data_IF_975257564609
#
_entry.id   IF_975257564609
#
_cell.length_a   1.000
_cell.length_b   1.000
_cell.length_c   1.000
_cell.angle_alpha   90.00
_cell.angle_beta   90.00
_cell.angle_gamma   90.00
#
_symmetry.space_group_name_H-M   'P 1'
#
loop_
_entity.id
_entity.type
_entity.pdbx_description
1 polymer ?
#
# COMPACT_ATOMS: atom_id res chain seq x y z
N UNK A 1 -19.98 -50.28 -0.94
CA UNK A 1 -18.99 -48.75 -1.37
C UNK A 1 -19.47 -47.65 -0.56
N UNK A 2 -18.31 -46.81 0.13
CA UNK A 2 -18.71 -45.46 0.70
C UNK A 2 -19.10 -44.00 0.00
N UNK A 3 -20.19 -44.16 0.19
CA UNK A 3 -20.77 -43.07 -0.95
C UNK A 3 -19.35 -41.75 -0.29
N UNK A 4 -19.06 -41.38 -1.31
CA UNK A 4 -18.01 -39.77 -1.11
C UNK A 4 -19.23 -38.68 -1.30
N UNK A 5 -19.60 -38.46 -0.52
CA UNK A 5 -20.37 -37.25 -0.26
C UNK A 5 -19.26 -35.98 -0.44
N UNK A 6 -19.20 -35.25 -1.35
CA UNK A 6 -18.27 -34.06 -1.49
C UNK A 6 -19.40 -32.86 -0.34
N UNK A 7 -17.83 -32.90 0.84
CA UNK A 7 -18.58 -32.06 1.60
C UNK A 7 -18.11 -30.57 1.04
N UNK A 8 -19.96 -29.91 1.44
CA UNK A 8 -20.16 -28.55 1.08
C UNK A 8 -19.37 -27.73 1.71
N UNK A 9 -18.69 -26.50 1.61
CA UNK A 9 -17.38 -25.80 1.45
C UNK A 9 -18.00 -25.41 3.04
N UNK A 10 -17.54 -25.77 4.16
CA UNK A 10 -17.94 -25.61 5.98
C UNK A 10 -18.97 -24.00 5.74
N UNK A 11 -20.16 -24.68 5.96
CA UNK A 11 -21.10 -23.49 5.63
C UNK A 11 -20.80 -23.09 7.34
N UNK A 12 -21.01 -21.46 7.26
CA UNK A 12 -21.59 -20.54 8.34
C UNK A 12 -21.11 -20.96 9.34
N UNK A 13 -21.12 -22.24 10.42
CA UNK A 13 -20.94 -22.36 11.62
C UNK A 13 -19.55 -22.80 12.30
N UNK A 14 -18.85 -22.35 11.84
CA UNK A 14 -17.33 -22.38 11.96
C UNK A 14 -17.37 -20.72 13.19
N UNK A 15 -17.80 -20.83 14.50
CA UNK A 15 -18.05 -19.81 14.96
C UNK A 15 -16.62 -19.25 14.89
N UNK A 16 -16.92 -17.84 14.48
CA UNK A 16 -15.73 -17.00 14.28
C UNK A 16 -14.91 -16.80 15.75
N UNK A 17 -13.58 -16.93 15.31
CA UNK A 17 -13.06 -17.18 16.19
C UNK A 17 -12.66 -15.68 17.33
N UNK A 18 -12.81 -14.50 16.53
CA UNK A 18 -12.20 -13.19 16.71
C UNK A 18 -14.16 -12.96 17.50
N UNK A 19 -13.85 -12.49 18.88
CA UNK A 19 -14.66 -11.13 19.62
C UNK A 19 -14.96 -10.27 18.83
N UNK A 20 -16.32 -10.08 18.34
CA UNK A 20 -17.25 -8.78 18.01
C UNK A 20 -16.71 -7.74 18.41
N UNK A 21 -16.11 -7.77 19.57
CA UNK A 21 -15.50 -5.74 19.56
C UNK A 21 -13.35 -6.22 19.37
N UNK A 22 -13.49 -7.49 19.40
CA UNK A 22 -12.02 -7.44 18.42
C UNK A 22 -12.24 -6.72 16.70
N UNK A 23 -13.16 -7.24 16.16
CA UNK A 23 -13.33 -7.04 14.56
C UNK A 23 -13.47 -5.86 14.71
N UNK A 24 -14.32 -5.15 15.29
CA UNK A 24 -15.19 -3.34 15.31
C UNK A 24 -13.31 -2.82 15.73
N UNK A 25 -12.46 -2.99 16.54
CA UNK A 25 -11.55 -2.39 16.64
C UNK A 25 -10.44 -2.54 15.41
N UNK A 26 -10.39 -3.79 14.30
CA UNK A 26 -9.49 -3.77 13.84
C UNK A 26 -10.21 -3.16 12.55
N UNK A 27 -11.38 -2.88 12.50
CA UNK A 27 -11.94 -2.12 11.26
C UNK A 27 -11.54 -0.75 11.39
N UNK A 28 -11.78 -0.24 12.58
CA UNK A 28 -11.30 1.00 13.17
C UNK A 28 -9.86 1.33 13.16
N UNK A 29 -9.47 0.89 13.99
CA UNK A 29 -7.89 0.78 13.20
C UNK A 29 -7.40 1.19 11.33
N UNK A 30 -7.96 -0.16 11.03
CA UNK A 30 -7.46 -0.34 9.48
C UNK A 30 -7.85 1.30 8.65
N UNK A 31 -9.50 1.50 8.89
CA UNK A 31 -9.88 2.90 8.22
C UNK A 31 -9.01 3.83 8.72
N UNK A 32 -8.58 4.18 9.90
CA UNK A 32 -7.98 4.90 10.26
C UNK A 32 -6.36 5.58 9.61
N UNK A 33 -5.82 4.25 9.58
CA UNK A 33 -4.53 3.80 8.60
C UNK A 33 -4.77 4.08 6.89
N UNK A 34 -5.76 3.93 5.93
CA UNK A 34 -6.54 4.51 5.16
C UNK A 34 -6.45 5.63 4.99
N UNK A 35 -7.24 6.57 5.91
CA UNK A 35 -7.52 7.49 5.95
C UNK A 35 -6.19 8.12 5.91
N UNK A 36 -5.31 7.86 6.79
CA UNK A 36 -4.21 8.43 6.99
C UNK A 36 -3.15 8.19 5.91
N UNK A 37 -3.42 7.20 5.53
CA UNK A 37 -2.08 6.98 3.93
C UNK A 37 -2.56 7.92 2.80
N UNK A 38 -3.97 7.93 2.80
CA UNK A 38 -4.88 9.15 1.49
C UNK A 38 -4.25 10.32 1.70
N UNK A 39 -4.08 11.46 3.23
CA UNK A 39 -3.64 12.38 3.45
C UNK A 39 -2.15 12.35 3.18
N UNK A 40 -1.66 11.50 3.89
CA UNK A 40 0.53 11.32 3.34
C UNK A 40 0.24 11.51 1.85
N UNK A 41 -0.74 11.07 0.94
CA UNK A 41 -0.79 10.54 -0.53
C UNK A 41 -0.73 12.66 -1.14
N UNK A 42 -1.72 12.64 -0.25
CA UNK A 42 -2.45 14.50 -1.06
C UNK A 42 -1.17 15.19 -0.67
N UNK A 43 -0.63 15.41 0.70
CA UNK A 43 0.37 16.06 1.29
C UNK A 43 1.87 15.72 0.49
N UNK A 44 2.27 14.72 -0.54
CA UNK A 44 3.24 14.20 -0.69
C UNK A 44 2.90 14.80 -2.40
N UNK A 45 2.10 14.61 -2.80
CA UNK A 45 1.84 15.19 -4.18
C UNK A 45 2.52 16.19 -4.90
N UNK A 46 2.60 17.78 -4.18
CA UNK A 46 3.21 18.52 -4.41
C UNK A 46 4.81 18.55 -4.49
N UNK A 47 5.26 17.68 -3.92
CA UNK A 47 6.41 17.50 -4.04
C UNK A 47 6.71 16.29 -5.46
N UNK A 48 6.18 15.20 -5.60
CA UNK A 48 5.97 14.67 -6.72
C UNK A 48 5.68 14.93 -8.12
N UNK A 49 4.88 15.98 -8.16
CA UNK A 49 4.17 17.03 -9.27
C UNK A 49 4.87 18.35 -9.67
N UNK A 50 5.98 18.48 -8.85
CA UNK A 50 6.93 19.87 -8.78
C UNK A 50 8.13 19.28 -10.11
N UNK A 51 8.11 19.69 -11.12
CA UNK A 51 8.89 19.30 -11.95
C UNK A 51 10.43 20.29 -11.69
N UNK A 52 10.37 21.32 -10.53
CA UNK A 52 11.83 21.93 -10.23
C UNK A 52 11.94 21.02 -8.77
N UNK A 53 11.67 20.22 -8.43
CA UNK A 53 11.80 19.34 -7.48
C UNK A 53 13.65 18.39 -7.87
N UNK A 54 14.57 18.86 -7.25
CA UNK A 54 15.97 18.81 -7.71
C UNK A 54 16.59 17.24 -7.20
N UNK A 55 15.65 16.58 -6.56
CA UNK A 55 15.87 15.05 -6.09
C UNK A 55 15.42 14.28 -6.99
N UNK A 56 14.11 14.07 -7.41
CA UNK A 56 13.38 12.90 -8.29
C UNK A 56 13.92 13.37 -9.58
N UNK A 57 13.50 15.02 -10.19
CA UNK A 57 13.74 15.14 -11.56
C UNK A 57 15.22 15.10 -11.99
N UNK A 58 15.88 15.21 -11.25
CA UNK A 58 17.77 14.76 -11.73
C UNK A 58 18.11 13.38 -12.77
N UNK A 59 17.96 14.24 -13.94
CA UNK A 59 18.63 13.27 -14.99
C UNK A 59 20.20 13.58 -15.55
N UNK A 60 20.57 12.37 -14.83
CA UNK A 60 22.29 12.51 -14.81
C UNK A 60 22.59 12.77 -16.27
N UNK A 61 23.80 14.08 -16.49
CA UNK A 61 24.36 14.67 -17.61
C UNK A 61 26.02 13.50 -17.95
N UNK A 62 25.22 12.56 -18.65
CA UNK A 62 25.74 11.13 -19.66
C UNK A 62 27.15 11.47 -20.68
N UNK A 63 26.96 13.36 -20.73
CA UNK A 63 27.62 14.17 -21.96
C UNK A 63 29.31 13.62 -21.22
N UNK A 64 29.82 13.39 -22.65
CA UNK A 64 31.60 13.49 -22.37
C UNK A 64 32.00 14.66 -22.09
N UNK A 65 32.59 14.90 -20.93
CA UNK A 65 33.30 16.02 -20.14
C UNK A 65 34.66 16.44 -21.02
N UNK A 66 35.67 16.83 -21.97
CA UNK A 66 36.81 16.50 -22.32
C UNK A 66 37.53 17.94 -21.10
N UNK A 67 38.85 17.14 -20.76
CA UNK A 67 39.65 18.10 -19.79
C UNK A 67 39.82 19.27 -20.33
N UNK A 68 39.16 20.30 -19.67
CA UNK A 68 39.90 21.84 -20.02
C UNK A 68 41.04 21.36 -19.32
N UNK A 69 41.99 21.98 -20.57
CA UNK A 69 43.84 22.09 -20.78
C UNK A 69 43.90 23.64 -20.30
N UNK A 70 43.70 24.47 -19.61
CA UNK A 70 44.34 25.49 -18.91
C UNK A 70 45.44 25.52 -18.77
#
# INVERSE_FOLDING_TARGET
MPNRKYSLPPDITVENPFSKREAWIFVIVYSCCVVFLVCLYEYLMPVFNNPTYPYYNYVPDYSFKPPTIT
#
